data_IF_855958060314
#
_entry.id   IF_855958060314
#
_cell.length_a   1.000
_cell.length_b   1.000
_cell.length_c   1.000
_cell.angle_alpha   90.00
_cell.angle_beta   90.00
_cell.angle_gamma   90.00
#
_symmetry.space_group_name_H-M   'P 1'
#
loop_
_entity.id
_entity.type
_entity.pdbx_description
1 polymer ?
#
# COMPACT_ATOMS: atom_id res chain seq x y z
N UNK A 1 -17.19 -30.86 29.56
CA UNK A 1 -16.89 -28.82 29.20
C UNK A 1 -16.78 -28.79 27.54
N UNK A 2 -18.00 -27.69 27.97
CA UNK A 2 -18.60 -27.15 26.35
C UNK A 2 -17.60 -26.14 26.30
N UNK A 3 -16.88 -26.46 24.76
CA UNK A 3 -16.18 -25.31 24.09
C UNK A 3 -16.72 -24.14 24.00
N UNK A 4 -16.12 -22.76 24.30
CA UNK A 4 -17.02 -21.69 24.01
C UNK A 4 -17.19 -21.44 22.06
N UNK A 5 -18.71 -20.96 21.71
CA UNK A 5 -19.09 -21.25 20.51
C UNK A 5 -19.05 -19.38 19.87
N UNK A 6 -17.21 -19.45 19.90
CA UNK A 6 -17.93 -17.54 19.78
C UNK A 6 -16.51 -17.17 18.82
N UNK A 7 -15.88 -18.10 18.28
CA UNK A 7 -14.86 -17.95 17.39
C UNK A 7 -14.60 -18.29 16.11
N UNK A 8 -15.32 -19.59 16.07
CA UNK A 8 -15.34 -19.89 14.60
C UNK A 8 -16.12 -19.22 13.33
N UNK A 9 -17.31 -18.05 13.38
CA UNK A 9 -18.44 -17.84 12.94
C UNK A 9 -17.52 -16.45 12.56
N UNK A 10 -16.16 -15.60 13.16
CA UNK A 10 -16.09 -14.39 12.87
C UNK A 10 -14.80 -14.43 12.25
N UNK A 11 -13.97 -15.21 11.97
CA UNK A 11 -13.11 -15.74 11.18
C UNK A 11 -13.56 -15.52 10.02
N UNK A 12 -14.50 -16.10 9.28
CA UNK A 12 -14.98 -16.48 7.78
C UNK A 12 -15.39 -14.93 7.61
N UNK A 13 -16.26 -14.33 8.19
CA UNK A 13 -17.02 -13.48 7.95
C UNK A 13 -15.71 -11.69 7.83
N UNK A 14 -14.53 -11.83 8.93
CA UNK A 14 -13.71 -10.95 8.59
C UNK A 14 -12.77 -11.20 7.37
N UNK A 15 -12.45 -12.48 6.66
CA UNK A 15 -11.62 -13.05 5.90
C UNK A 15 -12.74 -12.06 4.32
N UNK A 16 -13.66 -12.91 4.45
CA UNK A 16 -14.82 -12.73 3.60
C UNK A 16 -15.12 -10.60 3.50
N UNK A 17 -14.89 -10.42 4.83
CA UNK A 17 -14.77 -8.71 4.32
C UNK A 17 -13.29 -7.82 3.66
N UNK A 18 -12.34 -9.00 4.02
CA UNK A 18 -11.13 -8.59 3.30
C UNK A 18 -10.91 -8.37 1.90
N UNK A 19 -12.01 -9.77 1.39
CA UNK A 19 -12.13 -9.69 -0.20
C UNK A 19 -12.53 -8.91 -0.75
N UNK A 20 -12.92 -8.24 -0.73
CA UNK A 20 -14.00 -6.84 -1.70
C UNK A 20 -12.82 -6.73 -2.95
N UNK A 21 -13.13 -6.29 -3.85
CA UNK A 21 -11.72 -5.53 -4.99
C UNK A 21 -11.31 -4.21 -4.85
N UNK A 22 -12.54 -3.71 -3.69
CA UNK A 22 -11.34 -2.74 -3.16
C UNK A 22 -10.37 -2.81 -2.08
N UNK A 23 -10.25 -3.84 -1.38
CA UNK A 23 -9.83 -4.05 -0.04
C UNK A 23 -8.01 -5.40 -1.00
N UNK A 24 -8.40 -5.87 -1.63
CA UNK A 24 -7.55 -7.32 -2.37
C UNK A 24 -5.89 -6.43 -2.51
N UNK A 25 -6.41 -5.56 -2.84
CA UNK A 25 -4.55 -4.97 -2.78
C UNK A 25 -4.26 -4.73 -1.64
N UNK A 26 -5.04 -4.43 -0.59
CA UNK A 26 -4.20 -4.20 0.79
C UNK A 26 -4.18 -5.96 1.54
N UNK A 27 -4.68 -6.84 0.86
CA UNK A 27 -4.90 -8.06 1.78
C UNK A 27 -3.80 -8.53 0.73
N UNK A 28 -3.75 -8.79 -0.34
CA UNK A 28 -2.11 -9.31 -0.86
C UNK A 28 -1.17 -8.57 -0.31
N UNK A 29 -1.38 -7.41 -0.23
CA UNK A 29 0.27 -6.72 0.69
C UNK A 29 0.44 -6.90 2.34
N UNK A 30 -0.66 -7.55 2.88
CA UNK A 30 -0.33 -8.21 3.99
C UNK A 30 0.06 -9.29 4.07
N UNK A 31 -0.89 -10.38 3.10
CA UNK A 31 -0.20 -11.91 2.98
C UNK A 31 1.23 -11.90 2.47
N UNK A 32 1.77 -10.59 1.80
CA UNK A 32 3.16 -10.49 1.20
C UNK A 32 3.68 -10.37 2.19
N UNK A 33 3.63 -9.42 2.91
CA UNK A 33 4.32 -9.00 3.89
C UNK A 33 4.93 -10.15 5.56
N UNK A 34 3.65 -10.91 5.40
CA UNK A 34 3.60 -12.02 6.58
C UNK A 34 4.89 -13.02 6.05
N UNK A 35 4.56 -13.55 4.69
CA UNK A 35 5.35 -14.12 4.43
C UNK A 35 6.79 -13.99 4.26
N UNK A 36 6.67 -12.58 3.78
CA UNK A 36 8.11 -12.02 3.81
C UNK A 36 9.15 -11.91 5.53
N UNK A 37 8.21 -11.78 6.13
CA UNK A 37 8.70 -11.97 7.72
C UNK A 37 8.80 -13.27 8.28
N UNK A 38 7.82 -14.29 7.40
CA UNK A 38 8.14 -15.39 8.03
C UNK A 38 9.46 -16.17 7.44
N UNK A 39 10.00 -15.82 6.00
CA UNK A 39 10.53 -16.58 5.28
C UNK A 39 11.76 -15.65 6.11
N UNK A 40 11.99 -14.87 6.75
CA UNK A 40 13.22 -14.55 7.48
C UNK A 40 13.17 -14.78 8.73
N UNK A 41 12.22 -15.83 9.11
CA UNK A 41 12.65 -16.85 10.51
C UNK A 41 12.96 -17.97 9.96
N UNK A 42 12.80 -18.41 9.11
CA UNK A 42 12.73 -19.71 8.66
C UNK A 42 14.10 -20.25 8.56
N UNK A 43 14.78 -21.05 7.95
CA UNK A 43 15.66 -21.51 7.72
C UNK A 43 16.42 -21.13 6.37
N UNK A 44 17.62 -20.19 6.36
CA UNK A 44 18.09 -19.91 5.11
C UNK A 44 19.10 -20.73 4.31
N UNK A 45 19.61 -21.78 5.18
CA UNK A 45 20.88 -22.66 4.69
C UNK A 45 20.49 -23.91 5.45
N UNK A 46 20.62 -25.26 4.81
CA UNK A 46 20.57 -26.49 5.54
C UNK A 46 21.12 -27.67 4.95
N UNK A 47 22.34 -28.27 5.71
CA UNK A 47 23.27 -29.56 5.12
C UNK A 47 23.54 -30.04 6.16
N UNK A 48 24.77 -30.76 5.83
CA UNK A 48 25.69 -31.72 6.66
C UNK A 48 26.57 -30.75 7.35
N UNK A 49 27.30 -29.78 6.79
CA UNK A 49 28.02 -28.47 7.46
C UNK A 49 27.15 -27.17 7.34
N UNK A 50 25.76 -27.28 7.60
CA UNK A 50 25.23 -26.29 8.16
C UNK A 50 25.62 -25.58 9.21
N UNK A 51 26.30 -26.03 10.11
CA UNK A 51 25.89 -26.13 11.59
C UNK A 51 27.70 -25.70 11.87
N UNK A 52 28.83 -26.30 10.79
CA UNK A 52 29.90 -26.05 11.26
C UNK A 52 30.79 -24.71 10.39
N UNK A 53 29.78 -24.50 9.49
CA UNK A 53 29.76 -22.63 8.61
C UNK A 53 29.47 -21.92 9.67
N UNK A 54 30.51 -21.37 10.68
CA UNK A 54 30.12 -20.07 11.10
C UNK A 54 30.78 -18.88 10.49
N UNK A 55 30.21 -17.97 9.17
CA UNK A 55 30.66 -16.63 9.28
C UNK A 55 29.82 -16.09 9.99
N UNK A 56 30.83 -14.95 10.51
CA UNK A 56 30.04 -14.30 11.76
C UNK A 56 31.05 -13.71 12.75
N UNK A 57 31.15 -12.79 13.10
CA UNK A 57 32.29 -12.11 14.99
C UNK A 57 32.21 -12.56 15.92
N UNK A 58 32.21 -13.98 15.60
CA UNK A 58 31.97 -14.53 16.69
C UNK A 58 33.86 -15.54 16.66
N UNK A 59 34.59 -15.48 17.25
CA UNK A 59 36.03 -16.34 17.51
C UNK A 59 35.23 -17.78 17.21
N UNK A 60 36.24 -17.97 16.41
CA UNK A 60 36.28 -19.49 15.88
C UNK A 60 36.30 -20.58 17.25
N UNK A 61 35.93 -21.55 17.35
CA UNK A 61 36.08 -22.55 19.06
C UNK A 61 37.80 -23.00 18.57
N UNK A 62 38.43 -23.09 17.10
CA UNK A 62 39.65 -23.50 17.31
C UNK A 62 40.75 -22.92 17.56
N UNK A 63 40.50 -21.24 17.12
CA UNK A 63 41.48 -20.27 16.75
C UNK A 63 41.59 -19.20 17.26
N UNK A 64 39.99 -18.70 18.08
CA UNK A 64 39.80 -17.34 18.50
C UNK A 64 39.83 -16.03 17.44
N UNK A 65 40.07 -16.28 16.78
CA UNK A 65 39.58 -15.02 15.47
C UNK A 65 38.30 -14.88 14.89
N UNK A 66 37.80 -13.84 15.69
CA UNK A 66 36.49 -13.27 14.90
C UNK A 66 36.70 -13.60 13.37
N UNK A 67 35.73 -14.15 12.77
CA UNK A 67 35.10 -14.51 11.34
C UNK A 67 34.43 -13.03 11.01
N UNK A 68 33.95 -13.67 10.06
CA UNK A 68 33.03 -12.18 9.77
C UNK A 68 31.36 -12.67 8.92
N UNK A 69 30.38 -12.47 9.32
CA UNK A 69 29.15 -13.38 8.33
C UNK A 69 28.08 -14.03 9.09
N UNK A 70 27.20 -15.01 8.66
CA UNK A 70 26.40 -15.55 8.50
C UNK A 70 25.59 -16.43 9.72
N UNK A 71 24.79 -16.37 10.71
CA UNK A 71 24.21 -17.43 11.25
C UNK A 71 22.93 -17.88 10.49
N UNK A 72 22.26 -18.45 9.28
CA UNK A 72 21.21 -18.66 8.91
C UNK A 72 19.98 -18.10 9.73
N UNK A 73 18.95 -16.46 9.47
CA UNK A 73 17.99 -16.06 9.87
C UNK A 73 18.27 -14.81 10.92
N UNK A 74 17.57 -14.25 11.77
CA UNK A 74 17.60 -13.58 12.35
C UNK A 74 18.49 -13.14 13.25
N UNK A 75 19.40 -14.38 13.74
CA UNK A 75 20.80 -13.91 14.53
C UNK A 75 21.81 -13.59 13.70
N UNK A 76 21.97 -14.16 12.26
CA UNK A 76 23.42 -13.68 11.91
C UNK A 76 23.62 -12.04 11.09
N UNK A 77 22.49 -11.29 11.09
CA UNK A 77 22.02 -10.19 10.79
C UNK A 77 21.57 -10.02 9.08
N UNK A 78 21.81 -11.16 8.47
CA UNK A 78 21.11 -11.51 7.06
C UNK A 78 20.11 -11.67 6.71
N UNK A 79 19.58 -12.09 7.98
CA UNK A 79 17.89 -11.67 7.28
C UNK A 79 17.39 -10.51 8.02
N UNK A 80 18.21 -9.42 8.59
CA UNK A 80 17.40 -8.27 8.77
C UNK A 80 17.18 -7.35 7.76
N UNK A 81 17.95 -6.91 6.68
CA UNK A 81 17.03 -6.96 5.36
C UNK A 81 15.89 -7.45 5.15
N UNK A 82 16.02 -8.61 5.43
CA UNK A 82 14.16 -9.26 4.70
C UNK A 82 13.42 -8.57 5.58
N UNK A 83 13.37 -8.52 6.88
CA UNK A 83 12.88 -8.43 8.28
C UNK A 83 12.25 -6.81 8.30
N UNK A 84 13.31 -5.91 7.73
CA UNK A 84 13.12 -4.38 7.70
C UNK A 84 12.25 -4.48 6.75
N UNK A 85 12.45 -5.17 5.57
CA UNK A 85 11.47 -4.86 3.57
C UNK A 85 10.13 -5.63 4.28
N UNK A 86 10.15 -6.38 5.12
CA UNK A 86 8.88 -7.10 5.77
C UNK A 86 7.99 -5.98 6.23
N UNK A 87 8.53 -5.52 7.71
CA UNK A 87 8.22 -3.85 8.53
C UNK A 87 7.77 -3.16 7.53
N UNK A 88 8.41 -2.69 6.27
CA UNK A 88 8.47 -1.54 5.62
C UNK A 88 6.86 -2.22 4.72
N UNK A 89 6.83 -3.14 3.97
CA UNK A 89 5.86 -3.64 3.19
C UNK A 89 4.73 -3.90 4.29
N UNK A 90 4.23 -4.11 5.56
CA UNK A 90 3.62 -4.18 6.68
C UNK A 90 2.89 -3.02 6.89
N UNK A 91 3.51 -2.14 7.25
CA UNK A 91 3.55 -0.54 7.33
C UNK A 91 2.72 0.14 5.73
N UNK A 92 3.09 -0.62 5.19
CA UNK A 92 2.57 0.02 3.64
C UNK A 92 0.79 -0.45 3.44
N UNK A 93 1.00 -1.74 3.29
CA UNK A 93 -0.06 -2.42 3.42
C UNK A 93 -1.14 -2.09 4.23
N UNK A 94 -0.98 -1.63 5.62
CA UNK A 94 -2.00 -1.84 6.64
C UNK A 94 -2.54 -0.63 6.67
N UNK A 95 -1.56 0.72 6.22
CA UNK A 95 -1.81 1.51 5.09
C UNK A 95 -3.36 1.98 4.41
N UNK A 96 -2.90 0.84 2.99
CA UNK A 96 -3.71 1.14 1.93
C UNK A 96 -4.99 0.19 2.31
N UNK A 97 -4.75 -0.82 3.50
CA UNK A 97 -6.11 -1.54 4.30
C UNK A 97 -6.98 0.00 4.67
N UNK A 98 -6.44 0.87 5.18
CA UNK A 98 -6.81 1.99 6.12
C UNK A 98 -7.45 3.09 4.63
N UNK A 99 -7.62 2.57 3.67
CA UNK A 99 -7.91 3.96 2.91
C UNK A 99 -6.72 5.15 2.31
N UNK A 100 -6.05 5.36 3.66
CA UNK A 100 -4.61 5.99 3.86
C UNK A 100 -3.66 5.69 2.58
N UNK A 101 -3.69 4.91 2.07
CA UNK A 101 -2.91 4.48 0.73
C UNK A 101 -2.42 5.45 -0.19
N UNK A 102 -1.28 5.94 -0.27
CA UNK A 102 -0.41 7.23 -1.23
C UNK A 102 0.22 6.42 -2.11
N UNK A 103 1.02 6.93 -2.88
CA UNK A 103 2.25 6.53 -3.93
C UNK A 103 3.07 6.12 -3.90
N UNK A 104 3.65 6.38 -2.55
CA UNK A 104 4.64 6.33 -1.53
C UNK A 104 4.86 5.00 -0.69
N UNK A 105 3.58 4.64 -0.39
CA UNK A 105 2.91 3.01 0.52
C UNK A 105 2.75 1.92 -0.88
N UNK A 106 2.86 2.28 -2.40
CA UNK A 106 2.88 1.06 -3.09
C UNK A 106 4.48 1.22 -3.53
N UNK A 107 5.01 2.25 -3.37
CA UNK A 107 6.44 2.31 -4.21
C UNK A 107 7.55 1.82 -2.87
N UNK A 108 6.91 1.97 -1.56
CA UNK A 108 7.25 1.21 -0.48
C UNK A 108 7.04 -0.66 -0.43
N UNK A 109 5.90 -1.19 -1.36
CA UNK A 109 5.71 -2.38 -1.41
C UNK A 109 6.39 -3.11 -2.57
N UNK A 110 6.62 -2.30 -3.63
CA UNK A 110 7.61 -2.39 -4.56
C UNK A 110 9.48 -2.64 -4.08
N UNK A 111 9.40 -1.59 -3.69
CA UNK A 111 10.93 -1.67 -3.07
C UNK A 111 11.02 -2.57 -2.13
N UNK A 112 10.38 -2.68 -1.27
CA UNK A 112 10.19 -4.19 -0.15
C UNK A 112 10.35 -5.25 -1.18
N UNK A 113 9.97 -5.69 -2.36
CA UNK A 113 9.55 -6.47 -2.80
C UNK A 113 11.29 -6.90 -3.83
N UNK A 114 11.46 -5.50 -4.70
CA UNK A 114 12.65 -5.88 -5.17
C UNK A 114 13.67 -5.97 -4.46
N UNK A 115 13.81 -5.21 -2.95
CA UNK A 115 15.16 -5.12 -2.16
C UNK A 115 15.61 -6.78 -1.40
N UNK A 116 13.78 -7.11 -1.18
CA UNK A 116 13.67 -8.26 -0.52
C UNK A 116 14.19 -9.45 -1.35
N UNK A 117 13.68 -9.64 -2.55
CA UNK A 117 13.92 -10.61 -3.65
C UNK A 117 15.27 -10.65 -4.23
N UNK A 118 15.94 -9.63 -4.39
CA UNK A 118 16.98 -9.51 -4.96
C UNK A 118 18.43 -9.80 -3.61
N UNK A 119 18.23 -9.77 -2.10
CA UNK A 119 18.68 -10.46 -1.32
C UNK A 119 18.52 -12.03 -1.37
N UNK A 120 17.31 -12.62 -1.36
CA UNK A 120 17.00 -14.10 -1.61
C UNK A 120 17.70 -14.22 -2.68
N UNK A 121 17.71 -13.81 -3.91
CA UNK A 121 17.98 -14.46 -4.98
C UNK A 121 19.89 -14.75 -4.87
N UNK A 122 20.45 -12.99 -4.14
CA UNK A 122 21.85 -13.62 -4.21
C UNK A 122 22.38 -14.19 -3.11
N UNK A 123 21.79 -14.98 -1.94
CA UNK A 123 21.73 -16.07 -1.04
C UNK A 123 21.57 -17.34 -1.94
N UNK A 124 20.51 -17.78 -2.59
CA UNK A 124 20.30 -18.42 -3.61
C UNK A 124 21.57 -18.70 -4.85
N UNK A 125 22.08 -18.09 -4.86
CA UNK A 125 23.02 -17.77 -5.80
C UNK A 125 24.18 -18.25 -5.19
N UNK A 126 25.07 -17.47 -3.98
CA UNK A 126 26.10 -17.98 -3.60
C UNK A 126 25.81 -19.05 -2.69
N UNK A 127 24.91 -19.91 -1.82
CA UNK A 127 24.67 -21.00 -0.88
C UNK A 127 25.11 -21.93 -2.06
N UNK A 128 26.50 -22.84 -1.38
CA UNK A 128 26.92 -23.94 -1.71
C UNK A 128 28.38 -23.99 -2.62
N UNK A 129 28.56 -22.54 -3.39
CA UNK A 129 29.23 -22.18 -4.87
C UNK A 129 30.30 -21.15 -4.05
N UNK A 130 30.45 -21.32 -2.70
CA UNK A 130 31.28 -20.35 -1.74
C UNK A 130 32.23 -21.25 -1.39
N UNK A 131 33.66 -21.80 -1.98
CA UNK A 131 34.85 -22.69 -1.29
C UNK A 131 34.47 -22.78 0.26
N UNK A 132 34.83 -23.51 1.19
CA UNK A 132 35.17 -23.82 2.38
C UNK A 132 36.95 -23.06 2.55
N UNK A 133 36.84 -22.74 3.53
CA UNK A 133 38.59 -22.34 4.10
C UNK A 133 39.65 -23.50 3.75
N UNK A 134 38.87 -25.04 3.59
CA UNK A 134 39.76 -26.07 3.42
C UNK A 134 39.97 -26.77 2.01
N UNK A 135 39.35 -25.51 0.94
CA UNK A 135 39.03 -25.79 -0.41
C UNK A 135 38.25 -26.59 -0.70
N UNK A 136 37.45 -27.11 -0.23
CA UNK A 136 36.39 -28.20 -0.20
C UNK A 136 34.98 -27.02 -0.54
N UNK A 137 34.08 -27.45 -1.43
CA UNK A 137 32.87 -27.41 -1.09
C UNK A 137 32.11 -27.88 -0.45
N UNK A 138 31.63 -26.77 0.80
CA UNK A 138 30.75 -26.86 1.49
C UNK A 138 29.31 -27.98 1.30
N UNK A 139 28.71 -29.25 1.94
CA UNK A 139 28.16 -29.73 1.69
C UNK A 139 26.63 -28.84 2.23
N UNK A 140 26.36 -28.36 1.29
CA UNK A 140 25.34 -26.95 2.21
C UNK A 140 23.82 -27.08 1.02
N UNK A 141 22.73 -26.78 1.42
CA UNK A 141 21.65 -26.65 -0.06
C UNK A 141 20.85 -25.14 0.69
N UNK A 142 19.93 -24.67 -0.12
CA UNK A 142 19.08 -23.22 0.21
C UNK A 142 18.22 -24.08 0.78
N UNK A 143 17.84 -23.40 2.29
CA UNK A 143 16.81 -23.56 3.45
C UNK A 143 15.21 -22.82 2.67
N UNK A 144 14.09 -23.65 3.26
CA UNK A 144 13.29 -23.07 2.92
C UNK A 144 12.90 -21.46 2.89
N UNK A 145 13.08 -20.85 3.61
CA UNK A 145 13.43 -19.06 3.80
C UNK A 145 13.38 -18.40 2.26
N UNK A 146 14.28 -18.88 1.67
CA UNK A 146 14.42 -17.82 0.48
C UNK A 146 13.32 -18.26 -0.82
N UNK A 147 12.68 -19.52 -0.48
CA UNK A 147 11.61 -19.80 -1.76
C UNK A 147 10.50 -18.91 -1.06
N UNK A 148 10.27 -18.99 0.15
CA UNK A 148 8.68 -18.18 1.20
C UNK A 148 9.00 -16.72 0.61
N UNK A 149 10.39 -16.25 0.87
CA UNK A 149 11.07 -14.40 0.50
C UNK A 149 10.06 -14.41 -1.18
N UNK A 150 10.66 -15.42 -2.02
CA UNK A 150 10.28 -15.36 -3.43
C UNK A 150 9.06 -15.16 -3.46
N UNK A 151 8.12 -16.29 -2.73
CA UNK A 151 6.80 -16.09 -2.79
C UNK A 151 5.69 -15.22 -2.12
N UNK A 152 6.60 -14.35 -1.14
CA UNK A 152 6.12 -12.76 -0.85
C UNK A 152 6.26 -11.65 -1.42
N UNK A 153 7.34 -11.79 -2.05
CA UNK A 153 7.82 -10.87 -3.87
C UNK A 153 6.86 -10.93 -4.80
N UNK A 154 6.39 -11.79 -5.04
CA UNK A 154 4.83 -11.56 -6.05
C UNK A 154 3.29 -11.51 -5.63
N UNK A 155 3.42 -11.78 -4.32
CA UNK A 155 2.41 -10.98 -3.58
C UNK A 155 2.51 -9.62 -3.58
N UNK A 156 3.81 -8.76 -3.37
CA UNK A 156 3.66 -7.49 -2.93
C UNK A 156 3.95 -6.67 -4.12
N UNK A 157 4.28 -7.69 -4.81
CA UNK A 157 4.77 -6.62 -6.73
C UNK A 157 2.76 -6.70 -7.22
N UNK A 158 1.91 -7.69 -6.72
CA UNK A 158 0.40 -7.91 -7.21
C UNK A 158 -0.29 -6.95 -6.19
N UNK A 159 0.11 -6.89 -5.03
CA UNK A 159 -0.05 -5.57 -4.57
C UNK A 159 -0.05 -4.26 -5.19
N UNK A 160 1.22 -3.79 -4.62
CA UNK A 160 1.54 -3.03 -5.88
C UNK A 160 1.26 -2.11 -6.89
N UNK A 161 1.05 -3.45 -8.10
CA UNK A 161 0.67 -3.27 -8.93
C UNK A 161 -1.11 -2.90 -9.13
N UNK A 162 -1.47 -3.87 -8.60
CA UNK A 162 -3.09 -4.17 -7.83
C UNK A 162 -3.54 -2.56 -7.22
N UNK A 163 -2.72 -2.26 -6.51
CA UNK A 163 -3.29 -0.80 -5.85
C UNK A 163 -3.20 0.11 -6.67
N UNK A 164 -3.73 -0.02 -8.10
CA UNK A 164 -3.45 0.96 -8.89
C UNK A 164 -4.13 2.00 -8.58
N UNK A 165 -3.86 3.32 -8.75
CA UNK A 165 -4.21 4.52 -8.37
C UNK A 165 -5.44 5.02 -9.51
N UNK A 166 -6.54 4.94 -9.16
CA UNK A 166 -7.60 5.31 -9.46
C UNK A 166 -8.12 6.63 -8.88
N UNK A 167 -7.48 7.54 -9.65
CA UNK A 167 -7.63 9.02 -8.70
C UNK A 167 -9.36 9.68 -8.56
N UNK A 168 -10.45 8.74 -9.29
CA UNK A 168 -11.65 9.05 -9.40
C UNK A 168 -12.29 8.67 -7.78
N UNK A 169 -12.00 7.07 -7.72
CA UNK A 169 -12.83 6.43 -6.62
C UNK A 169 -11.78 7.39 -5.33
N UNK A 170 -10.87 7.52 -5.38
CA UNK A 170 -10.36 8.44 -4.11
C UNK A 170 -10.79 10.03 -4.21
N UNK A 171 -10.92 10.55 -5.17
CA UNK A 171 -11.63 12.16 -5.15
C UNK A 171 -12.80 12.10 -4.50
N UNK A 172 -13.86 10.95 -4.58
CA UNK A 172 -14.91 10.64 -4.03
C UNK A 172 -14.99 10.13 -2.95
N UNK A 173 -13.63 9.81 -2.43
CA UNK A 173 -13.91 9.29 -1.02
C UNK A 173 -13.33 10.80 -0.12
N UNK A 174 -12.07 11.46 -0.75
CA UNK A 174 -11.98 12.72 -0.11
C UNK A 174 -13.02 13.61 0.15
N UNK A 175 -13.28 13.67 -0.73
CA UNK A 175 -15.30 14.62 -0.92
C UNK A 175 -15.81 14.10 0.76
N UNK A 176 -16.56 13.15 0.47
CA UNK A 176 -16.94 12.66 1.58
C UNK A 176 -16.41 12.28 2.60
N UNK A 177 -15.30 12.68 3.15
CA UNK A 177 -14.25 13.01 4.16
C UNK A 177 -14.87 14.38 4.46
N UNK A 178 -14.96 15.64 3.78
CA UNK A 178 -15.20 16.66 3.79
C UNK A 178 -16.76 17.00 4.24
N UNK A 179 -17.43 16.15 3.57
CA UNK A 179 -19.23 15.96 3.70
C UNK A 179 -18.90 15.68 5.21
N UNK A 180 -18.76 14.19 6.05
CA UNK A 180 -19.03 13.94 7.28
C UNK A 180 -18.12 15.21 7.95
N UNK A 181 -17.18 15.90 7.73
CA UNK A 181 -16.67 17.26 8.63
C UNK A 181 -17.34 18.47 8.87
N UNK A 182 -18.44 18.45 7.89
CA UNK A 182 -19.31 19.04 7.80
C UNK A 182 -20.58 19.01 8.64
N UNK A 183 -21.18 17.89 8.44
CA UNK A 183 -22.75 17.73 9.12
C UNK A 183 -22.10 17.17 10.68
N UNK A 184 -20.62 17.28 10.84
CA UNK A 184 -20.16 17.55 12.37
C UNK A 184 -20.10 18.85 12.87
N UNK A 185 -20.28 19.83 12.15
CA UNK A 185 -20.65 20.93 12.00
C UNK A 185 -18.74 22.01 11.98
N UNK A 186 -17.95 21.27 11.67
CA UNK A 186 -16.46 21.41 11.42
C UNK A 186 -16.16 22.21 10.13
N UNK A 187 -17.91 23.32 9.78
CA UNK A 187 -17.19 23.72 8.49
C UNK A 187 -16.08 24.27 8.23
N UNK A 188 -15.09 25.27 8.54
CA UNK A 188 -13.82 25.58 7.91
C UNK A 188 -13.09 24.38 8.13
N UNK A 189 -12.64 23.66 8.34
CA UNK A 189 -11.74 22.10 7.93
C UNK A 189 -12.71 21.63 6.66
N UNK A 190 -13.93 21.20 6.74
CA UNK A 190 -14.72 21.07 5.21
C UNK A 190 -14.23 21.58 4.36
N UNK A 191 -14.70 22.96 4.69
CA UNK A 191 -14.44 24.00 2.78
C UNK A 191 -12.89 23.92 2.79
N UNK A 192 -11.63 23.77 4.39
CA UNK A 192 -10.50 23.96 3.47
C UNK A 192 -9.97 22.55 2.98
N UNK A 193 -10.58 21.34 3.36
CA UNK A 193 -9.99 20.26 3.17
C UNK A 193 -11.05 19.98 1.43
N UNK A 194 -11.67 20.62 1.11
CA UNK A 194 -12.64 20.56 -0.41
C UNK A 194 -11.80 20.62 -1.17
N UNK A 195 -11.22 22.05 -0.69
CA UNK A 195 -10.59 23.08 -1.61
C UNK A 195 -9.40 22.53 -2.01
N UNK A 196 -8.39 22.17 -1.16
CA UNK A 196 -7.15 21.19 -1.60
C UNK A 196 -7.62 19.82 -1.95
N UNK A 197 -8.58 19.33 -2.01
CA UNK A 197 -9.20 18.10 -2.89
C UNK A 197 -9.23 18.50 -4.48
N UNK A 198 -10.09 19.90 -4.66
CA UNK A 198 -10.32 20.36 -6.10
C UNK A 198 -8.93 20.83 -6.78
N UNK A 199 -8.44 21.13 -6.04
CA UNK A 199 -6.86 22.27 -6.77
C UNK A 199 -6.23 20.37 -6.41
N UNK A 200 -6.02 19.17 -5.87
CA UNK A 200 -5.24 18.65 -6.23
C UNK A 200 -6.44 17.58 -7.56
N UNK A 201 -7.85 17.69 -7.65
CA UNK A 201 -8.72 16.57 -8.87
C UNK A 201 -7.82 17.63 -9.83
N UNK A 202 -7.80 19.24 -10.16
CA UNK A 202 -6.99 19.90 -11.03
C UNK A 202 -5.78 19.51 -11.82
N UNK A 203 -4.90 18.66 -11.29
CA UNK A 203 -3.94 18.32 -10.94
C UNK A 203 -3.95 17.29 -12.19
N UNK A 204 -4.71 15.75 -11.23
CA UNK A 204 -4.88 14.75 -11.40
C UNK A 204 -6.15 14.37 -10.68
N UNK A 205 -7.31 13.60 -11.43
CA UNK A 205 -7.15 13.39 -13.16
C UNK A 205 -7.33 14.10 -14.42
N UNK A 206 -7.52 15.64 -13.93
CA UNK A 206 -7.37 16.58 -14.72
C UNK A 206 -8.34 17.82 -14.52
N UNK A 207 -8.30 18.92 -15.18
CA UNK A 207 -9.50 20.52 -15.22
C UNK A 207 -10.43 19.47 -15.55
N UNK A 208 -10.56 19.18 -16.72
CA UNK A 208 -11.56 18.39 -17.89
C UNK A 208 -12.48 17.40 -17.31
N UNK A 209 -11.62 16.60 -16.06
CA UNK A 209 -12.13 15.41 -16.00
C UNK A 209 -13.62 15.51 -15.23
N UNK A 210 -14.63 14.64 -15.73
CA UNK A 210 -15.90 14.05 -14.79
C UNK A 210 -16.19 14.40 -13.25
N UNK A 211 -15.38 13.36 -12.67
CA UNK A 211 -15.05 13.26 -11.35
C UNK A 211 -14.16 14.88 -10.14
N UNK A 212 -13.62 15.64 -11.30
CA UNK A 212 -12.93 17.22 -11.23
C UNK A 212 -13.96 18.10 -10.70
N UNK A 213 -15.22 17.84 -11.50
CA UNK A 213 -16.31 18.79 -11.70
C UNK A 213 -17.31 18.16 -10.67
N UNK A 214 -17.27 17.04 -10.33
CA UNK A 214 -18.02 16.31 -9.01
C UNK A 214 -17.45 17.11 -7.94
N UNK A 215 -16.20 16.67 -7.66
CA UNK A 215 -15.63 17.65 -6.59
C UNK A 215 -15.71 18.95 -6.39
N UNK A 216 -16.28 20.00 -7.44
CA UNK A 216 -15.97 21.44 -7.46
C UNK A 216 -17.39 21.23 -7.48
N UNK A 217 -19.00 20.97 -7.89
CA UNK A 217 -20.03 21.05 -7.51
C UNK A 217 -19.84 20.66 -5.76
N UNK A 218 -19.25 19.85 -4.95
CA UNK A 218 -19.45 19.75 -3.56
C UNK A 218 -18.88 20.91 -3.00
N UNK A 219 -18.13 21.26 -3.93
CA UNK A 219 -17.61 23.07 -2.99
C UNK A 219 -18.32 24.03 -3.26
N UNK A 220 -19.06 24.13 -4.44
CA UNK A 220 -19.85 24.97 -4.59
C UNK A 220 -20.77 24.72 -3.89
N UNK A 221 -21.29 23.97 -3.52
CA UNK A 221 -22.00 23.42 -2.09
C UNK A 221 -21.42 23.81 -1.06
N UNK A 222 -20.78 23.59 -0.37
CA UNK A 222 -20.10 24.01 0.62
C UNK A 222 -19.88 25.56 0.55
N UNK A 223 -20.12 26.28 -0.26
CA UNK A 223 -19.98 27.68 -0.10
C UNK A 223 -21.35 28.45 -0.30
N UNK A 224 -22.17 27.82 -0.96
CA UNK A 224 -23.83 28.48 -0.67
C UNK A 224 -24.16 28.06 0.29
N UNK A 225 -23.88 27.18 1.44
CA UNK A 225 -24.30 26.88 2.89
C UNK A 225 -23.64 27.37 3.78
N UNK A 226 -22.27 27.62 3.06
CA UNK A 226 -20.97 28.36 4.07
C UNK A 226 -21.60 29.68 4.54
N UNK A 227 -22.72 30.25 3.95
CA UNK A 227 -22.44 32.23 3.66
C UNK A 227 -21.85 33.10 2.86
N UNK A 228 -21.30 32.24 1.59
CA UNK A 228 -20.54 32.82 0.53
C UNK A 228 -21.16 32.39 -0.58
N UNK A 229 -22.32 32.51 -0.82
CA UNK A 229 -23.32 32.64 -2.31
C UNK A 229 -22.18 33.42 -3.47
N UNK A 230 -21.70 34.24 -3.01
CA UNK A 230 -20.59 35.07 -4.57
C UNK A 230 -19.76 34.22 -4.61
N UNK A 231 -18.49 33.79 -3.85
CA UNK A 231 -18.23 32.67 -4.29
C UNK A 231 -18.62 31.15 -5.06
N UNK A 232 -19.77 31.22 -4.22
CA UNK A 232 -20.58 29.51 -4.68
C UNK A 232 -20.72 29.98 -6.64
N UNK A 233 -21.28 31.07 -7.03
CA UNK A 233 -21.31 31.67 -8.09
C UNK A 233 -20.20 31.43 -9.02
N UNK A 234 -19.08 32.09 -8.62
CA UNK A 234 -17.89 32.39 -9.05
C UNK A 234 -17.35 30.74 -9.21
N UNK A 235 -17.71 29.61 -8.67
CA UNK A 235 -16.82 28.58 -8.85
C UNK A 235 -17.89 27.87 -9.38
N UNK A 236 -18.96 27.93 -9.51
CA UNK A 236 -19.83 27.26 -10.73
C UNK A 236 -19.99 27.63 -12.04
N UNK A 237 -19.49 28.75 -12.40
CA UNK A 237 -19.22 29.86 -13.74
C UNK A 237 -18.01 29.05 -14.12
N UNK A 238 -16.79 28.76 -13.29
CA UNK A 238 -15.74 27.98 -13.84
C UNK A 238 -15.56 26.56 -14.18
N UNK A 239 -16.64 25.71 -13.11
CA UNK A 239 -17.08 24.52 -13.09
C UNK A 239 -17.90 23.99 -14.69
N UNK A 240 -18.25 25.24 -15.20
CA UNK A 240 -18.99 25.12 -16.61
C UNK A 240 -18.01 25.05 -17.51
N UNK A 241 -17.35 26.37 -17.33
CA UNK A 241 -16.78 26.63 -18.12
C UNK A 241 -15.25 25.24 -18.42
N UNK A 242 -15.08 24.49 -17.39
CA UNK A 242 -14.32 23.09 -17.37
C UNK A 242 -14.74 22.23 -17.78
N UNK A 243 -15.84 21.95 -17.59
CA UNK A 243 -17.17 21.11 -18.45
C UNK A 243 -17.55 21.19 -19.98
N UNK A 244 -17.49 22.50 -20.44
CA UNK A 244 -17.59 22.91 -21.11
C UNK A 244 -16.68 22.08 -22.97
N UNK A 245 -15.99 21.06 -22.38
CA UNK A 245 -14.59 20.60 -23.36
C UNK A 245 -15.05 19.42 -22.85
N UNK A 246 -15.86 18.79 -22.48
CA UNK A 246 -16.48 17.56 -22.47
C UNK A 246 -18.34 17.03 -22.58
N UNK A 247 -18.60 18.29 -22.63
CA UNK A 247 -20.21 18.13 -22.70
C UNK A 247 -20.74 17.79 -24.11
N UNK A 248 -20.18 18.09 -25.12
CA UNK A 248 -20.68 17.36 -26.51
C UNK A 248 -20.50 16.11 -26.27
N UNK A 249 -19.92 15.54 -26.04
CA UNK A 249 -19.04 13.69 -25.90
C UNK A 249 -19.98 13.50 -24.56
N UNK A 250 -20.69 13.94 -23.85
CA UNK A 250 -21.61 13.46 -22.42
C UNK A 250 -23.00 14.32 -22.00
N UNK A 251 -23.80 14.59 -22.77
CA UNK A 251 -24.73 15.81 -22.91
C UNK A 251 -25.82 15.06 -21.38
N UNK A 252 -25.71 14.27 -20.97
CA UNK A 252 -26.37 13.90 -19.57
C UNK A 252 -25.83 14.37 -18.98
N UNK A 253 -24.59 13.80 -18.75
CA UNK A 253 -23.36 13.98 -17.74
C UNK A 253 -23.55 15.50 -17.33
N UNK A 254 -23.33 16.10 -18.15
CA UNK A 254 -23.76 17.84 -18.51
C UNK A 254 -24.93 18.88 -17.98
N UNK A 255 -25.71 18.09 -18.66
CA UNK A 255 -27.08 18.56 -17.93
C UNK A 255 -27.33 18.04 -16.63
N UNK A 256 -26.89 17.33 -16.03
CA UNK A 256 -27.08 16.90 -14.13
C UNK A 256 -26.22 17.73 -13.63
N UNK A 257 -25.16 18.52 -13.83
CA UNK A 257 -24.53 19.11 -13.86
C UNK A 257 -25.03 20.08 -13.55
N UNK A 258 -25.65 20.96 -14.70
CA UNK A 258 -26.46 21.84 -14.91
C UNK A 258 -27.62 22.18 -13.47
N UNK A 259 -28.50 21.02 -13.52
CA UNK A 259 -29.57 20.60 -12.16
C UNK A 259 -28.68 20.64 -10.82
N UNK A 260 -27.59 20.16 -10.48
CA UNK A 260 -27.06 20.45 -9.45
C UNK A 260 -26.61 21.45 -9.09
N UNK A 261 -26.32 21.80 -9.91
CA UNK A 261 -25.77 23.85 -9.59
C UNK A 261 -26.86 24.65 -9.37
N UNK A 262 -27.63 24.49 -10.27
CA UNK A 262 -29.25 25.24 -10.08
C UNK A 262 -30.04 25.05 -8.97
N UNK A 263 -29.68 23.71 -8.38
CA UNK A 263 -30.71 23.26 -7.44
C UNK A 263 -29.89 23.85 -5.99
N UNK A 264 -28.44 24.29 -6.00
CA UNK A 264 -27.54 25.02 -5.08
C UNK A 264 -27.61 26.29 -5.01
N UNK A 265 -27.73 27.29 -6.09
CA UNK A 265 -27.78 28.56 -6.29
C UNK A 265 -29.29 28.67 -6.24
N UNK A 266 -30.24 28.08 -6.39
CA UNK A 266 -31.70 28.76 -6.22
C UNK A 266 -31.99 29.22 -7.48
N UNK A 267 -31.84 28.92 -8.39
CA UNK A 267 -31.88 29.24 -9.76
C UNK A 267 -32.34 28.81 -11.22
#
# INVERSE_FOLDING_TARGET
MKAPAGIEGRAPALLSSLVTPERRPAALGLAGAALMLLGAVLPWVVGADSDTLSYGFRPDADTGIPALGSRAGLAGGDALVVVLTGAAALWAAVLLLIGRGRAVHRAALIGAALLGGAWAALDLAETGTVPGRTGRLPDVSAGPGPYVVLAAVLLLLASGVLARWDPESQLYVRTERANRLWDKGRFGEALELQQRNVCAARRSPGRNHPSTTSASVALVWMYAWGGWPDRAAELARQTFEDAAHWAPEHPEDYQRLRADIAAILGR
#
